data_IF_598989238978
#
_entry.id   IF_598989238978
#
_cell.length_a   1.000
_cell.length_b   1.000
_cell.length_c   1.000
_cell.angle_alpha   90.00
_cell.angle_beta   90.00
_cell.angle_gamma   90.00
#
_symmetry.space_group_name_H-M   'P 1'
#
loop_
_entity.id
_entity.type
_entity.pdbx_description
1 polymer ?
#
# COMPACT_ATOMS: atom_id res chain seq x y z
N UNK A 1 -3.63 -13.87 -9.12
CA UNK A 1 -3.42 -12.74 -9.33
C UNK A 1 -3.19 -12.05 -7.50
N UNK A 2 -3.08 -11.40 -7.24
CA UNK A 2 -3.22 -10.92 -5.46
C UNK A 2 -4.21 -9.64 -5.90
N UNK A 3 -5.41 -9.82 -4.95
CA UNK A 3 -5.56 -8.15 -4.97
C UNK A 3 -5.36 -7.36 -3.63
N UNK A 4 -4.97 -6.55 -3.56
CA UNK A 4 -4.71 -5.39 -2.50
C UNK A 4 -5.92 -4.57 -2.35
N UNK A 5 -6.31 -4.58 -1.28
CA UNK A 5 -7.56 -3.68 -0.89
C UNK A 5 -7.50 -2.21 0.17
N UNK A 6 -7.60 -1.50 -0.27
CA UNK A 6 -7.13 -0.25 1.34
C UNK A 6 -8.99 -0.40 2.22
N UNK A 7 -8.84 -0.84 3.27
CA UNK A 7 -9.84 -1.05 4.10
C UNK A 7 -9.34 -0.24 6.14
N UNK A 8 -10.37 0.25 5.87
CA UNK A 8 -10.21 0.80 7.59
C UNK A 8 -10.95 -0.06 8.86
N UNK A 9 -9.85 0.21 10.00
CA UNK A 9 -10.49 -0.41 10.70
C UNK A 9 -11.75 0.40 11.83
N UNK A 10 -12.56 0.29 12.07
CA UNK A 10 -13.72 1.03 12.86
C UNK A 10 -13.35 0.79 14.47
N UNK A 11 -14.04 1.93 15.35
CA UNK A 11 -13.41 2.15 16.81
C UNK A 11 -13.89 0.53 17.38
N UNK A 12 -14.72 -0.42 17.06
CA UNK A 12 -15.03 -1.57 17.24
C UNK A 12 -14.12 -2.66 16.97
N UNK A 13 -13.02 -2.00 15.94
CA UNK A 13 -12.19 -3.32 15.63
C UNK A 13 -12.71 -4.12 14.68
N UNK A 14 -13.76 -3.75 13.33
CA UNK A 14 -14.11 -4.05 12.40
C UNK A 14 -13.49 -3.51 11.48
N UNK A 15 -13.24 -4.80 10.21
CA UNK A 15 -12.47 -3.77 8.86
C UNK A 15 -13.94 -3.24 8.26
N UNK A 16 -13.70 -2.56 7.65
CA UNK A 16 -13.99 -1.98 6.37
C UNK A 16 -14.04 -1.60 4.89
N UNK A 17 -14.28 -2.50 4.70
CA UNK A 17 -13.72 -2.38 2.75
C UNK A 17 -13.77 -1.06 2.20
N UNK A 18 -13.24 -0.50 1.90
CA UNK A 18 -13.30 1.00 0.84
C UNK A 18 -14.29 0.76 -0.21
N UNK A 19 -14.12 -0.26 -1.28
CA UNK A 19 -14.58 -0.99 -2.39
C UNK A 19 -14.73 -2.52 -1.90
N UNK A 20 -16.22 -2.70 -2.57
CA UNK A 20 -16.89 -4.27 -3.09
C UNK A 20 -15.58 -5.55 -2.96
N UNK A 21 -15.35 -5.91 -2.15
CA UNK A 21 -14.51 -7.16 -2.91
C UNK A 21 -15.45 -8.59 -3.51
N UNK A 22 -15.15 -9.44 -4.25
CA UNK A 22 -16.06 -10.19 -4.88
C UNK A 22 -14.76 -11.24 -5.00
N UNK A 23 -14.68 -12.44 -3.98
CA UNK A 23 -14.21 -13.45 -4.36
C UNK A 23 -15.01 -14.65 -4.40
N UNK A 24 -14.38 -15.60 -5.43
CA UNK A 24 -14.96 -16.75 -5.78
C UNK A 24 -14.06 -18.29 -5.26
N UNK A 25 -14.72 -19.16 -4.18
CA UNK A 25 -13.81 -20.28 -3.73
C UNK A 25 -13.56 -20.16 -2.35
N UNK A 26 -12.58 -20.99 -2.10
CA UNK A 26 -11.78 -20.95 -0.64
C UNK A 26 -10.60 -19.79 -0.84
N UNK A 27 -10.32 -18.90 -0.26
CA UNK A 27 -9.28 -18.16 -0.85
C UNK A 27 -8.14 -18.01 0.85
N UNK A 28 -7.09 -17.66 0.65
CA UNK A 28 -5.96 -17.48 1.64
C UNK A 28 -6.25 -15.65 1.14
N UNK A 29 -6.19 -15.06 3.38
CA UNK A 29 -5.72 -13.70 2.50
C UNK A 29 -4.60 -13.22 3.22
N UNK A 30 -4.21 -11.76 3.08
CA UNK A 30 -3.21 -11.47 3.85
C UNK A 30 -3.63 -9.81 4.46
N UNK A 31 -3.66 -9.48 5.70
CA UNK A 31 -3.97 -8.68 6.54
C UNK A 31 -2.94 -8.30 7.29
N UNK A 32 -2.61 -6.65 6.79
CA UNK A 32 -1.34 -5.63 7.19
C UNK A 32 -2.43 -4.72 7.87
N UNK A 33 -1.80 -4.09 9.12
CA UNK A 33 -2.59 -3.45 10.10
C UNK A 33 -1.66 -2.20 9.97
N UNK A 34 -1.86 -1.21 9.30
CA UNK A 34 -0.91 0.23 9.61
C UNK A 34 -0.60 1.04 10.90
N UNK A 35 0.34 1.36 12.12
CA UNK A 35 0.29 2.37 12.71
C UNK A 35 0.11 3.58 12.66
N UNK A 36 -0.89 3.79 13.28
CA UNK A 36 -1.43 5.26 13.39
C UNK A 36 -2.93 5.49 12.46
N UNK A 37 -3.62 6.31 12.88
CA UNK A 37 -4.78 6.82 12.19
C UNK A 37 -4.87 6.86 11.05
N UNK A 38 -5.65 6.10 10.13
CA UNK A 38 -6.13 6.36 9.02
C UNK A 38 -5.94 8.01 8.60
N UNK A 39 -5.02 8.15 7.17
CA UNK A 39 -5.26 9.61 6.61
C UNK A 39 -3.61 10.06 7.62
N UNK A 40 -3.11 9.70 8.30
CA UNK A 40 -2.05 10.13 9.14
C UNK A 40 -0.71 9.53 8.05
N UNK A 41 -0.59 10.53 7.48
CA UNK A 41 0.68 10.89 6.13
C UNK A 41 1.69 11.12 6.78
N UNK A 42 2.89 10.77 7.27
CA UNK A 42 3.94 11.17 8.40
C UNK A 42 4.47 12.69 7.74
N UNK A 43 4.96 13.32 7.93
CA UNK A 43 5.39 15.39 7.63
C UNK A 43 6.42 14.66 6.76
N UNK A 44 7.23 13.72 7.62
CA UNK A 44 8.35 13.39 6.75
C UNK A 44 8.60 12.73 5.35
N UNK A 45 7.30 11.77 5.28
CA UNK A 45 6.77 11.38 3.99
C UNK A 45 6.73 12.45 3.23
N UNK A 46 5.72 13.15 2.96
CA UNK A 46 4.97 13.94 2.29
C UNK A 46 6.20 15.28 2.04
N UNK A 47 7.15 15.58 2.79
CA UNK A 47 8.36 16.56 2.57
C UNK A 47 9.06 16.11 1.51
N UNK A 48 9.62 14.46 1.81
CA UNK A 48 10.49 13.73 0.86
C UNK A 48 9.87 13.22 -0.29
N UNK A 49 8.91 13.05 -0.69
CA UNK A 49 7.91 12.58 -1.63
C UNK A 49 8.75 13.26 -3.27
N UNK A 50 8.96 14.89 -2.92
CA UNK A 50 9.48 15.12 -4.15
C UNK A 50 10.75 14.95 -4.72
N UNK A 51 11.86 14.60 -2.90
CA UNK A 51 12.97 14.14 -3.64
C UNK A 51 13.08 12.84 -4.03
N UNK A 52 12.37 11.51 -3.32
CA UNK A 52 12.04 10.33 -3.53
C UNK A 52 11.08 10.08 -5.09
N UNK A 53 10.60 10.84 -5.56
CA UNK A 53 10.42 10.58 -7.00
C UNK A 53 11.27 11.22 -8.26
N UNK A 54 12.10 11.99 -7.65
CA UNK A 54 13.38 12.74 -8.90
C UNK A 54 13.91 11.27 -8.65
N UNK A 55 14.47 10.97 -7.77
CA UNK A 55 15.30 9.96 -7.51
C UNK A 55 15.15 8.77 -8.10
N UNK A 56 14.03 8.31 -7.46
CA UNK A 56 13.38 7.10 -8.45
C UNK A 56 13.50 6.89 -9.56
N UNK A 57 12.77 7.91 -10.03
CA UNK A 57 12.20 7.95 -11.72
C UNK A 57 13.47 8.06 -12.51
N UNK A 58 15.04 7.44 -12.40
CA UNK A 58 16.25 7.56 -12.95
C UNK A 58 16.21 6.15 -13.62
N UNK A 59 17.09 6.72 -14.90
CA UNK A 59 17.07 5.36 -15.22
C UNK A 59 17.60 4.29 -15.06
N UNK A 60 18.79 4.22 -14.23
CA UNK A 60 19.40 3.75 -13.23
C UNK A 60 18.86 3.11 -12.59
N UNK A 61 17.60 3.55 -12.10
CA UNK A 61 16.91 2.18 -10.80
C UNK A 61 16.13 1.90 -11.79
N UNK A 62 15.42 2.08 -12.95
CA UNK A 62 14.89 0.94 -13.67
C UNK A 62 15.89 -0.10 -14.44
N UNK A 63 17.10 -0.09 -15.15
CA UNK A 63 18.21 -0.80 -15.03
C UNK A 63 18.43 -1.71 -13.87
N UNK A 64 18.50 -1.22 -12.72
CA UNK A 64 18.72 -2.18 -11.37
C UNK A 64 17.66 -3.37 -10.82
N UNK A 65 16.33 -3.04 -10.98
CA UNK A 65 15.12 -3.63 -10.93
C UNK A 65 15.50 -4.23 -12.16
N UNK A 66 15.68 -4.57 -13.45
CA UNK A 66 15.45 -5.29 -14.48
C UNK A 66 16.03 -6.74 -14.30
N UNK A 67 16.63 -6.83 -13.25
CA UNK A 67 17.93 -7.99 -13.13
C UNK A 67 16.98 -8.52 -12.03
N UNK A 68 15.92 -8.01 -11.50
CA UNK A 68 15.18 -9.07 -9.97
C UNK A 68 13.87 -9.45 -10.58
N UNK A 69 13.38 -9.97 -11.75
CA UNK A 69 12.70 -10.93 -12.67
C UNK A 69 12.75 -12.32 -12.50
#
# INVERSE_FOLDING_TARGET
>A
MIHAIEATIDESGYIRLTEPLSIKGNHRVFITVLDGPPGNVPETALLSEHSLSVDWARPEEDEAWSHLQ
#
